data_IF_688490802416
#
_entry.id   IF_688490802416
#
_cell.length_a   1.000
_cell.length_b   1.000
_cell.length_c   1.000
_cell.angle_alpha   90.00
_cell.angle_beta   90.00
_cell.angle_gamma   90.00
#
_symmetry.space_group_name_H-M   'P 1'
#
loop_
_entity.id
_entity.type
_entity.pdbx_description
1 polymer ?
#
# COMPACT_ATOMS: atom_id res chain seq x y z
N UNK A 1 -8.35 18.51 -2.05
CA UNK A 1 -7.50 17.71 -0.62
C UNK A 1 -6.37 16.89 -0.98
N UNK A 2 -5.73 16.69 -0.66
CA UNK A 2 -4.80 15.66 -0.07
C UNK A 2 -4.71 14.54 0.50
N UNK A 3 -3.82 13.57 -0.03
CA UNK A 3 -4.27 12.18 0.87
C UNK A 3 -2.22 11.48 1.14
N UNK A 4 -2.70 11.35 2.54
CA UNK A 4 -1.47 10.09 2.34
C UNK A 4 -1.58 8.66 2.98
N UNK A 5 -1.13 7.79 2.14
CA UNK A 5 -1.28 6.68 2.72
C UNK A 5 0.22 6.17 3.40
N UNK A 6 0.60 5.56 4.62
CA UNK A 6 1.68 5.32 5.00
C UNK A 6 2.00 3.82 4.94
N UNK A 7 2.89 3.48 3.69
CA UNK A 7 3.34 2.56 3.52
C UNK A 7 4.59 1.43 3.64
N UNK A 8 5.14 2.15 4.48
CA UNK A 8 7.25 2.44 4.82
C UNK A 8 7.20 0.71 5.61
N UNK A 9 5.92 0.39 6.20
CA UNK A 9 6.62 -0.85 7.32
C UNK A 9 6.78 -2.25 6.47
N UNK A 10 7.60 -3.08 6.78
CA UNK A 10 7.81 -4.46 6.42
C UNK A 10 6.72 -5.08 7.44
N UNK A 11 5.59 -4.91 8.00
CA UNK A 11 4.53 -6.19 8.52
C UNK A 11 5.15 -6.80 9.31
N UNK A 12 5.83 -7.32 9.69
CA UNK A 12 6.27 -8.45 10.72
C UNK A 12 5.34 -8.94 11.15
N UNK A 13 4.06 -8.93 11.60
CA UNK A 13 3.30 -9.84 12.27
C UNK A 13 2.69 -10.59 11.31
N UNK A 14 2.47 -10.21 10.32
CA UNK A 14 1.66 -11.11 8.53
C UNK A 14 2.82 -12.03 8.17
N UNK A 15 4.19 -12.35 8.69
CA UNK A 15 4.76 -13.05 8.19
C UNK A 15 3.93 -14.49 8.29
N UNK A 16 4.41 -15.02 7.30
CA UNK A 16 5.53 -15.16 6.45
C UNK A 16 5.09 -14.49 4.52
N UNK A 17 3.46 -14.05 4.91
CA UNK A 17 3.50 -13.05 3.53
C UNK A 17 3.94 -11.90 3.42
N UNK A 18 4.95 -11.40 3.98
CA UNK A 18 5.63 -9.59 4.05
C UNK A 18 6.78 -10.47 3.96
N UNK A 19 7.39 -11.49 4.37
CA UNK A 19 8.92 -11.66 4.47
C UNK A 19 9.51 -11.31 2.90
N UNK A 20 9.11 -11.33 1.81
CA UNK A 20 10.02 -10.83 0.75
C UNK A 20 9.00 -9.63 0.06
N UNK A 21 7.70 -9.11 0.34
CA UNK A 21 7.02 -8.26 0.07
C UNK A 21 6.42 -7.16 0.76
N UNK A 22 6.48 -5.97 0.99
CA UNK A 22 5.39 -4.87 1.86
C UNK A 22 4.01 -5.34 1.58
N UNK A 23 4.02 -5.03 3.33
CA UNK A 23 2.94 -4.97 3.49
C UNK A 23 1.56 -4.58 2.27
N UNK A 24 1.60 -3.32 1.84
CA UNK A 24 0.92 -3.05 1.39
C UNK A 24 0.68 -3.44 -0.24
N UNK A 25 1.59 -4.22 -0.76
CA UNK A 25 1.44 -4.80 -1.75
C UNK A 25 0.51 -6.80 -1.57
N UNK A 26 0.21 -6.90 -0.44
CA UNK A 26 -0.47 -8.24 -0.09
C UNK A 26 -1.90 -8.16 -0.31
N UNK A 27 -2.57 -9.08 -1.39
CA UNK A 27 -3.41 -8.73 -2.02
C UNK A 27 -4.17 -9.79 -0.82
N UNK A 28 -5.52 -9.18 -0.95
CA UNK A 28 -6.77 -9.41 0.11
C UNK A 28 -7.43 -9.50 -1.50
N UNK A 29 -8.55 -10.99 -1.43
CA UNK A 29 -9.21 -11.16 -2.25
C UNK A 29 -8.57 -10.88 -4.14
N UNK A 30 -7.57 -11.21 -4.33
CA UNK A 30 -6.92 -10.91 -5.41
C UNK A 30 -6.43 -9.38 -5.56
N UNK A 31 -6.63 -8.56 -4.53
CA UNK A 31 -6.02 -6.69 -5.06
C UNK A 31 -5.31 -6.51 -3.78
N UNK A 32 -4.34 -5.71 -4.01
CA UNK A 32 -3.23 -5.66 -3.19
C UNK A 32 -3.94 -4.57 -2.24
N UNK A 33 -3.82 -4.12 -1.39
CA UNK A 33 -4.68 -3.32 -0.07
C UNK A 33 -4.44 -1.94 -0.19
N UNK A 34 -3.04 -1.42 -0.44
CA UNK A 34 -2.54 -0.17 -1.35
C UNK A 34 -3.89 0.57 -2.29
N UNK A 35 -3.90 -0.99 -3.34
CA UNK A 35 -4.78 -0.54 -4.23
C UNK A 35 -6.35 -0.23 -3.91
N UNK A 36 -6.98 -0.86 -2.66
CA UNK A 36 -8.01 -0.88 -2.20
C UNK A 36 -8.24 1.02 -1.59
N UNK A 37 -7.21 1.09 -1.02
CA UNK A 37 -7.16 2.30 -0.19
C UNK A 37 -7.10 3.87 -1.17
N UNK A 38 -5.92 3.69 -2.56
CA UNK A 38 -6.69 4.24 -3.61
C UNK A 38 -7.67 4.92 -3.83
N UNK A 39 -8.35 3.46 -4.53
CA UNK A 39 -9.56 3.26 -5.21
C UNK A 39 -10.92 4.08 -4.25
N UNK A 40 -10.70 4.17 -2.79
CA UNK A 40 -11.78 4.44 -1.59
C UNK A 40 -11.11 6.04 -1.67
N UNK A 41 -10.20 6.97 -1.64
CA UNK A 41 -9.68 7.97 -1.78
C UNK A 41 -10.40 8.80 -3.13
N UNK A 42 -10.12 8.03 -4.32
CA UNK A 42 -10.51 8.31 -5.69
C UNK A 42 -12.29 8.48 -5.76
N UNK A 43 -12.68 7.51 -5.12
CA UNK A 43 -14.27 7.43 -5.24
C UNK A 43 -14.89 8.76 -4.29
N UNK A 44 -13.43 9.02 -3.15
CA UNK A 44 -13.93 10.44 -2.36
C UNK A 44 -13.41 11.77 -3.31
N UNK A 45 -12.97 11.31 -4.25
CA UNK A 45 -12.85 12.88 -4.79
C UNK A 45 -11.50 13.46 -4.51
N UNK A 46 -10.47 12.45 -4.14
CA UNK A 46 -9.52 12.94 -3.19
C UNK A 46 -8.44 12.21 -4.39
N UNK A 47 -7.73 12.89 -5.53
CA UNK A 47 -6.84 12.57 -6.46
C UNK A 47 -5.43 12.77 -6.20
N UNK A 48 -5.09 13.87 -5.44
CA UNK A 48 -3.94 13.91 -4.72
C UNK A 48 -3.63 13.19 -3.57
N UNK A 49 -2.82 12.16 -4.16
CA UNK A 49 -2.61 10.92 -3.13
C UNK A 49 -0.94 10.36 -3.17
N UNK A 50 -0.38 10.70 -1.72
CA UNK A 50 0.96 10.61 -1.82
C UNK A 50 1.02 9.14 -1.13
N UNK A 51 2.36 8.32 -1.60
CA UNK A 51 2.35 7.19 -0.62
C UNK A 51 3.87 7.01 0.14
N UNK A 52 3.78 7.02 1.24
CA UNK A 52 4.97 7.10 1.69
C UNK A 52 5.81 5.58 2.21
N UNK A 53 6.58 4.82 1.01
CA UNK A 53 6.65 3.47 0.87
C UNK A 53 8.44 3.67 1.56
N UNK A 54 8.82 2.07 2.16
CA UNK A 54 9.79 2.16 2.98
C UNK A 54 10.89 0.56 2.43
N UNK A 55 10.19 -0.34 3.60
CA UNK A 55 11.10 -1.63 3.61
C UNK A 55 10.12 -2.06 1.84
N UNK A 56 11.10 -2.46 1.09
CA UNK A 56 10.62 -3.19 -0.16
C UNK A 56 10.20 -1.62 -1.48
N UNK A 57 10.61 -1.06 -0.95
CA UNK A 57 10.21 0.33 -1.71
C UNK A 57 9.97 0.23 -3.41
N UNK A 58 10.79 -0.44 -3.87
CA UNK A 58 11.31 -0.75 -5.51
C UNK A 58 10.16 -1.67 -5.90
N UNK A 59 9.77 -2.53 -4.70
CA UNK A 59 8.83 -3.66 -5.22
C UNK A 59 7.45 -2.55 -5.60
N UNK A 60 7.16 -1.47 -4.55
CA UNK A 60 6.16 -0.28 -5.05
C UNK A 60 5.99 0.59 -6.03
N UNK A 61 6.66 0.94 -6.44
CA UNK A 61 7.62 1.55 -7.15
C UNK A 61 7.52 1.25 -9.22
N UNK A 62 7.81 -0.35 -8.90
CA UNK A 62 8.11 -0.54 -10.23
C UNK A 62 6.79 -0.87 -10.80
#
# INVERSE_FOLDING_TARGET
MKAVILSAGQGKRLLPHTADKPKCTVPINGQPIVKRQIQSLLRAGIDSIHIVVGFGAEKVEA
#
